data_IF_738310317385
#
_entry.id   IF_738310317385
#
_cell.length_a   1.000
_cell.length_b   1.000
_cell.length_c   1.000
_cell.angle_alpha   90.00
_cell.angle_beta   90.00
_cell.angle_gamma   90.00
#
_symmetry.space_group_name_H-M   'P 1'
#
loop_
_entity.id
_entity.type
_entity.pdbx_description
1 polymer ?
#
# COMPACT_ATOMS: atom_id res chain seq x y z
N UNK A 1 2.83 -22.35 33.03
CA UNK A 1 2.49 -23.09 31.49
C UNK A 1 1.76 -21.93 30.71
N UNK A 2 2.88 -21.64 29.46
CA UNK A 2 2.51 -20.43 28.40
C UNK A 2 1.29 -20.76 27.78
N UNK A 3 0.39 -20.15 27.74
CA UNK A 3 -1.04 -20.65 26.67
C UNK A 3 -1.21 -20.07 25.52
N UNK A 4 -1.80 -20.61 24.77
CA UNK A 4 -0.85 -20.78 23.14
C UNK A 4 -2.86 -20.72 22.58
N UNK A 5 -2.35 -19.97 21.49
CA UNK A 5 -4.10 -19.86 20.85
C UNK A 5 -3.33 -20.27 19.14
N UNK A 6 -4.57 -21.16 18.26
CA UNK A 6 -3.89 -21.99 17.13
C UNK A 6 -4.58 -20.80 16.52
N UNK A 7 -4.21 -20.96 15.02
CA UNK A 7 -5.11 -19.98 13.98
C UNK A 7 -4.70 -20.97 12.53
N UNK A 8 -5.91 -21.29 12.07
CA UNK A 8 -5.98 -21.74 10.86
C UNK A 8 -6.41 -21.29 10.01
N UNK A 9 -6.10 -21.20 8.53
CA UNK A 9 -6.48 -20.44 7.55
C UNK A 9 -7.01 -21.45 6.36
N UNK A 10 -8.06 -22.20 5.77
CA UNK A 10 -8.54 -22.96 5.04
C UNK A 10 -9.36 -22.42 3.77
N UNK A 11 -8.15 -23.09 2.36
CA UNK A 11 -8.72 -22.71 1.36
C UNK A 11 -10.15 -23.77 1.07
N UNK A 12 -10.99 -23.17 0.06
CA UNK A 12 -12.61 -24.42 0.01
C UNK A 12 -12.17 -25.94 -0.90
N UNK A 13 -10.70 -25.81 -0.95
CA UNK A 13 -10.22 -27.18 -1.58
C UNK A 13 -9.08 -27.38 -0.70
N UNK A 14 -8.87 -27.47 0.62
CA UNK A 14 -8.14 -28.08 1.56
C UNK A 14 -8.97 -29.17 2.42
N UNK A 15 -8.81 -30.31 1.69
CA UNK A 15 -9.29 -31.13 2.91
C UNK A 15 -8.76 -31.42 3.96
N UNK A 16 -7.63 -30.82 4.40
CA UNK A 16 -6.82 -31.57 5.04
C UNK A 16 -7.00 -30.31 6.76
N UNK A 17 -8.06 -29.20 6.86
CA UNK A 17 -7.86 -28.52 7.72
C UNK A 17 -7.39 -29.31 9.10
N UNK A 18 -8.49 -30.56 9.23
CA UNK A 18 -7.79 -31.07 10.67
C UNK A 18 -7.11 -31.58 10.82
N UNK A 19 -5.74 -31.85 10.16
CA UNK A 19 -4.43 -32.25 9.84
C UNK A 19 -3.58 -31.29 10.11
N UNK A 20 -3.91 -29.92 9.94
CA UNK A 20 -3.13 -28.45 10.33
C UNK A 20 -3.63 -28.27 11.83
N UNK A 21 -4.78 -28.42 12.00
CA UNK A 21 -5.01 -28.58 13.26
C UNK A 21 -4.71 -29.76 14.44
N UNK A 22 -4.35 -30.63 13.90
CA UNK A 22 -3.66 -31.83 14.52
C UNK A 22 -2.01 -31.55 14.65
N UNK A 23 -1.58 -31.19 13.92
CA UNK A 23 -0.11 -30.67 13.56
C UNK A 23 0.30 -29.85 14.84
N UNK A 24 -0.78 -28.72 14.78
CA UNK A 24 -0.45 -27.41 15.43
C UNK A 24 -0.35 -27.75 17.08
N UNK A 25 -1.69 -28.77 17.35
CA UNK A 25 -1.73 -29.25 18.62
C UNK A 25 -1.16 -29.94 19.41
N UNK A 26 0.24 -30.63 18.35
CA UNK A 26 0.97 -31.94 18.70
C UNK A 26 2.40 -30.58 19.47
N UNK A 27 2.40 -29.87 18.40
CA UNK A 27 3.37 -29.21 18.65
C UNK A 27 3.72 -28.00 19.76
N UNK A 28 2.24 -27.62 20.03
CA UNK A 28 1.78 -27.28 21.80
C UNK A 28 1.89 -28.15 22.61
N UNK A 29 1.63 -29.42 22.71
CA UNK A 29 1.99 -30.60 23.43
C UNK A 29 3.39 -30.61 23.49
N UNK A 30 4.23 -30.52 22.57
CA UNK A 30 5.27 -30.95 22.51
C UNK A 30 6.50 -29.55 23.19
N UNK A 31 6.02 -28.39 23.09
CA UNK A 31 6.61 -27.29 23.57
C UNK A 31 6.12 -26.64 25.31
N UNK A 32 5.02 -27.63 25.87
CA UNK A 32 4.56 -27.80 26.98
C UNK A 32 3.58 -26.17 26.81
N UNK A 33 2.93 -26.16 26.03
CA UNK A 33 2.09 -24.81 25.31
C UNK A 33 0.39 -25.46 26.06
N UNK A 34 -0.13 -24.77 26.64
CA UNK A 34 -1.78 -25.11 26.91
C UNK A 34 -2.54 -23.87 25.21
N UNK A 35 -3.03 -24.92 25.02
CA UNK A 35 -4.09 -24.33 23.68
C UNK A 35 -5.37 -23.78 24.76
N UNK A 36 -5.37 -22.79 24.44
CA UNK A 36 -6.73 -22.32 25.15
C UNK A 36 -8.02 -21.78 24.55
N UNK A 37 -7.77 -21.26 22.89
CA UNK A 37 -8.43 -20.80 21.84
C UNK A 37 -7.94 -21.54 20.56
N UNK A 38 -8.84 -21.77 19.17
CA UNK A 38 -8.86 -22.09 18.22
C UNK A 38 -9.60 -21.14 17.10
N UNK A 39 -9.03 -20.62 16.35
CA UNK A 39 -9.53 -19.50 15.38
C UNK A 39 -9.55 -19.98 13.93
N UNK A 40 -10.52 -19.58 13.07
CA UNK A 40 -10.31 -20.72 11.93
C UNK A 40 -10.92 -19.53 10.82
N UNK A 41 -10.77 -19.79 9.66
CA UNK A 41 -11.17 -18.84 8.68
C UNK A 41 -11.05 -19.57 7.09
N UNK A 42 -12.39 -19.73 6.90
CA UNK A 42 -13.00 -21.08 5.45
C UNK A 42 -12.99 -20.01 4.56
N UNK A 43 -12.78 -20.56 3.19
CA UNK A 43 -12.95 -20.18 2.30
C UNK A 43 -12.74 -19.19 1.42
N UNK A 44 -11.98 -18.25 2.00
CA UNK A 44 -11.93 -16.96 2.03
C UNK A 44 -10.65 -16.63 0.84
N UNK A 45 -11.39 -16.78 -0.57
CA UNK A 45 -10.32 -16.14 -1.76
C UNK A 45 -10.56 -14.79 -2.16
N UNK A 46 -9.80 -14.02 -2.45
CA UNK A 46 -9.48 -12.59 -2.85
C UNK A 46 -8.56 -11.79 -1.56
N UNK A 47 -8.35 -10.48 -2.33
CA UNK A 47 -7.48 -9.52 -1.51
C UNK A 47 -8.45 -8.53 -0.55
N UNK A 48 -9.75 -8.79 -0.49
CA UNK A 48 -10.87 -7.74 -0.32
C UNK A 48 -11.83 -8.48 0.66
N UNK A 49 -11.63 -9.90 1.15
CA UNK A 49 -12.39 -10.86 2.27
C UNK A 49 -12.28 -10.64 3.55
N UNK A 50 -13.45 -10.31 4.35
CA UNK A 50 -12.77 -10.52 5.93
C UNK A 50 -12.39 -11.47 6.28
N UNK A 51 -12.13 -11.76 7.42
CA UNK A 51 -11.03 -12.83 8.02
C UNK A 51 -11.42 -12.47 9.51
N UNK A 52 -12.61 -13.30 9.95
CA UNK A 52 -13.18 -12.91 10.81
C UNK A 52 -13.00 -13.60 12.22
N UNK A 53 -11.80 -14.88 12.38
CA UNK A 53 -11.28 -15.86 12.76
C UNK A 53 -10.04 -15.10 13.06
N UNK A 54 -9.02 -14.31 12.42
CA UNK A 54 -7.84 -13.07 12.38
C UNK A 54 -8.44 -11.89 13.13
N UNK A 55 -9.76 -11.24 12.70
CA UNK A 55 -10.11 -10.29 13.50
C UNK A 55 -9.98 -10.76 15.02
N UNK A 56 -10.47 -11.55 15.13
CA UNK A 56 -10.88 -12.23 16.71
C UNK A 56 -9.98 -12.81 17.27
N UNK A 57 -9.01 -13.35 16.57
CA UNK A 57 -7.49 -13.52 17.24
C UNK A 57 -6.81 -12.37 17.58
N UNK A 58 -6.78 -11.38 16.75
CA UNK A 58 -6.18 -10.28 17.35
C UNK A 58 -6.78 -9.15 18.45
N UNK A 59 -7.92 -9.54 18.60
CA UNK A 59 -9.18 -8.57 19.57
C UNK A 59 -8.97 -9.61 21.17
N UNK A 60 -8.63 -10.94 20.70
CA UNK A 60 -8.63 -11.27 22.33
C UNK A 60 -6.82 -11.42 22.60
N UNK A 61 -5.86 -11.41 21.38
CA UNK A 61 -4.76 -11.00 21.67
C UNK A 61 -4.48 -9.39 22.71
N UNK A 62 -4.80 -8.25 22.17
CA UNK A 62 -4.90 -7.48 22.49
C UNK A 62 -5.58 -7.37 24.15
N UNK A 63 -6.61 -8.50 24.87
CA UNK A 63 -7.01 -8.76 25.91
C UNK A 63 -5.63 -9.57 26.86
N UNK A 64 -4.87 -9.93 25.77
CA UNK A 64 -3.95 -10.74 26.58
C UNK A 64 -4.51 -12.20 26.83
N UNK A 65 -5.42 -12.49 26.09
CA UNK A 65 -5.91 -14.17 26.44
C UNK A 65 -4.88 -15.20 26.14
N UNK A 66 -3.85 -14.89 25.78
CA UNK A 66 -2.74 -15.84 25.50
C UNK A 66 -1.03 -15.43 25.23
N UNK A 67 -0.36 -15.93 24.98
CA UNK A 67 0.77 -15.30 25.44
C UNK A 67 1.55 -15.69 24.04
N UNK A 68 1.27 -16.68 23.24
CA UNK A 68 1.78 -17.70 22.10
C UNK A 68 0.68 -18.06 20.70
N UNK A 69 1.28 -17.34 19.98
CA UNK A 69 0.27 -17.49 18.46
C UNK A 69 0.96 -18.92 17.50
N UNK A 70 0.19 -19.82 17.32
CA UNK A 70 0.98 -21.04 16.50
C UNK A 70 0.16 -21.51 15.48
N UNK A 71 0.54 -20.82 14.51
CA UNK A 71 0.54 -21.31 12.56
C UNK A 71 1.05 -22.16 12.07
N UNK A 72 0.40 -23.00 10.66
CA UNK A 72 0.98 -23.70 9.67
C UNK A 72 2.14 -23.26 9.32
N UNK A 73 1.82 -21.83 8.61
CA UNK A 73 2.34 -20.75 7.86
C UNK A 73 2.24 -19.63 8.05
N UNK A 74 3.46 -18.58 7.71
CA UNK A 74 3.23 -17.24 8.20
C UNK A 74 2.22 -16.77 6.76
N UNK A 75 1.85 -17.39 5.86
CA UNK A 75 1.59 -17.15 4.64
C UNK A 75 -0.35 -16.78 5.01
N UNK A 76 -0.73 -17.44 6.18
CA UNK A 76 -1.99 -18.02 6.50
C UNK A 76 -2.42 -16.73 7.23
N UNK A 77 -1.48 -16.08 8.37
CA UNK A 77 -1.82 -15.19 9.01
C UNK A 77 -1.99 -13.39 7.95
N UNK A 78 -1.07 -13.56 7.25
CA UNK A 78 -0.86 -12.40 6.35
C UNK A 78 -0.82 -12.59 4.57
N UNK A 79 -1.35 -10.77 4.54
CA UNK A 79 -1.75 -11.49 2.78
C UNK A 79 -0.82 -10.21 2.32
N UNK A 80 0.41 -10.30 2.89
CA UNK A 80 1.56 -9.01 2.09
C UNK A 80 2.61 -9.57 3.11
N UNK A 81 3.98 -9.01 2.97
CA UNK A 81 5.25 -9.15 3.80
C UNK A 81 5.11 -7.90 4.83
N UNK A 82 4.24 -6.96 3.66
CA UNK A 82 4.06 -5.66 5.00
C UNK A 82 2.92 -5.47 5.46
N UNK A 83 1.82 -6.49 6.06
CA UNK A 83 1.14 -7.10 6.88
C UNK A 83 1.48 -8.06 7.61
N UNK A 84 1.95 -8.63 7.18
CA UNK A 84 2.73 -9.90 7.94
C UNK A 84 3.97 -8.93 8.93
N UNK A 85 4.22 -8.26 8.49
CA UNK A 85 5.41 -7.26 9.94
C UNK A 85 4.49 -6.60 11.00
N UNK A 86 3.32 -5.77 9.90
CA UNK A 86 2.49 -5.09 10.81
C UNK A 86 1.66 -5.67 11.91
N UNK A 87 1.66 -7.35 12.04
CA UNK A 87 0.75 -8.07 12.92
C UNK A 87 1.95 -8.33 13.68
N UNK A 88 3.30 -8.68 13.48
CA UNK A 88 4.40 -9.14 14.12
C UNK A 88 4.76 -7.33 15.27
N UNK A 89 4.52 -6.78 14.48
CA UNK A 89 4.92 -5.61 15.43
C UNK A 89 3.99 -5.27 16.13
N UNK A 90 2.21 -5.99 16.28
CA UNK A 90 1.28 -5.95 16.81
C UNK A 90 1.61 -6.40 17.69
N UNK A 91 2.14 -8.22 17.63
CA UNK A 91 2.24 -9.45 18.78
C UNK A 91 3.30 -8.67 19.63
N UNK A 92 4.52 -8.36 19.31
CA UNK A 92 5.98 -7.76 19.97
C UNK A 92 5.33 -6.78 20.78
N UNK A 93 4.42 -5.90 20.17
CA UNK A 93 3.99 -4.62 21.59
C UNK A 93 3.05 -5.10 22.69
N UNK A 94 2.13 -6.21 22.41
CA UNK A 94 1.41 -7.25 23.35
C UNK A 94 2.13 -8.26 23.79
N UNK A 95 3.76 -8.63 23.81
CA UNK A 95 4.54 -9.39 24.24
C UNK A 95 3.75 -10.94 23.55
N UNK A 96 3.57 -10.63 22.44
CA UNK A 96 2.91 -12.33 22.33
C UNK A 96 3.74 -12.81 21.11
N UNK A 97 4.23 -13.97 21.70
CA UNK A 97 5.08 -15.10 20.82
C UNK A 97 4.42 -15.31 19.79
N UNK A 98 4.81 -15.53 18.51
CA UNK A 98 4.34 -15.96 17.26
C UNK A 98 5.17 -17.52 16.71
N UNK A 99 4.86 -18.44 16.34
CA UNK A 99 5.48 -19.33 15.99
C UNK A 99 4.59 -19.89 14.88
N UNK A 100 5.62 -20.13 13.78
CA UNK A 100 5.22 -20.84 12.31
C UNK A 100 5.91 -22.04 12.30
N UNK A 101 5.12 -23.10 11.95
CA UNK A 101 5.55 -24.90 11.66
C UNK A 101 6.13 -24.40 10.53
N UNK A 102 5.80 -24.45 9.35
CA UNK A 102 6.23 -24.41 8.12
C UNK A 102 7.61 -23.67 8.09
N UNK A 103 7.70 -22.56 8.32
CA UNK A 103 8.90 -21.82 7.87
C UNK A 103 9.98 -22.39 9.03
N UNK A 104 9.72 -22.43 10.47
CA UNK A 104 10.39 -22.71 11.38
C UNK A 104 10.55 -21.52 12.31
N UNK A 105 9.56 -20.57 12.03
CA UNK A 105 10.17 -19.11 12.62
C UNK A 105 9.35 -18.89 14.49
N UNK A 106 10.08 -18.87 14.92
CA UNK A 106 10.02 -18.70 16.50
C UNK A 106 10.29 -17.40 17.35
N UNK A 107 9.44 -16.29 17.22
CA UNK A 107 9.80 -15.03 17.79
C UNK A 107 9.93 -14.71 19.40
N UNK A 108 10.14 -15.82 20.35
CA UNK A 108 10.60 -16.05 21.14
C UNK A 108 12.62 -16.26 21.54
N UNK A 109 12.99 -16.42 20.30
CA UNK A 109 14.40 -16.33 20.88
C UNK A 109 14.95 -15.26 19.99
N UNK A 110 16.14 -14.98 19.32
CA UNK A 110 17.07 -13.88 18.94
C UNK A 110 16.94 -14.65 17.15
N UNK A 111 17.02 -15.80 17.02
CA UNK A 111 16.80 -16.06 15.53
C UNK A 111 15.71 -15.53 15.17
N UNK A 112 14.16 -15.71 16.20
CA UNK A 112 13.12 -15.41 14.93
C UNK A 112 12.89 -13.52 14.60
N UNK A 113 13.62 -13.17 15.91
CA UNK A 113 13.76 -11.42 15.68
C UNK A 113 14.68 -11.29 14.63
N UNK A 114 15.82 -12.03 14.36
CA UNK A 114 16.46 -11.25 13.34
C UNK A 114 15.88 -11.81 12.28
N UNK A 115 14.99 -12.77 11.75
CA UNK A 115 14.06 -13.07 10.30
C UNK A 115 13.15 -12.38 10.24
N UNK A 116 12.63 -11.69 11.31
CA UNK A 116 10.97 -10.62 11.23
C UNK A 116 12.18 -9.46 10.79
N UNK A 117 13.64 -9.04 10.66
CA UNK A 117 14.59 -7.80 10.81
C UNK A 117 14.58 -8.23 8.74
N UNK A 118 15.22 -9.64 8.56
CA UNK A 118 15.50 -9.32 7.74
C UNK A 118 14.45 -9.28 6.66
N UNK A 119 13.72 -9.76 6.78
CA UNK A 119 12.02 -9.59 5.95
C UNK A 119 11.15 -8.18 5.84
N UNK A 120 11.96 -7.70 6.63
CA UNK A 120 11.10 -6.16 6.73
C UNK A 120 12.56 -5.40 5.95
N UNK A 121 13.76 -5.60 5.86
CA UNK A 121 14.72 -4.89 4.72
C UNK A 121 14.63 -4.98 3.22
N UNK A 122 13.94 -6.55 3.25
CA UNK A 122 13.55 -6.86 1.65
C UNK A 122 12.21 -6.17 1.67
N UNK A 123 11.46 -6.53 1.91
CA UNK A 123 10.26 -5.47 1.85
C UNK A 123 10.08 -4.03 1.46
N UNK A 124 11.05 -3.52 2.17
CA UNK A 124 11.56 -1.87 1.85
C UNK A 124 12.71 -1.60 0.68
N UNK A 125 13.41 -3.02 0.45
CA UNK A 125 13.91 -2.90 -0.61
C UNK A 125 13.06 -2.98 -1.64
N UNK A 126 12.61 -3.91 -1.77
CA UNK A 126 11.35 -4.26 -2.93
C UNK A 126 10.36 -2.72 -3.21
N UNK A 127 10.15 -2.33 -2.32
CA UNK A 127 8.84 -0.93 -2.10
C UNK A 127 9.93 0.16 -2.98
N UNK A 128 11.23 0.28 -2.51
CA UNK A 128 12.24 1.37 -3.37
C UNK A 128 12.31 0.74 -4.75
N UNK A 129 12.64 -0.78 -5.19
CA UNK A 129 12.76 -0.85 -6.39
C UNK A 129 11.80 -0.61 -7.43
N UNK A 130 10.52 -0.85 -6.91
CA UNK A 130 9.42 -0.26 -7.38
C UNK A 130 8.81 1.01 -7.70
N UNK A 131 9.51 1.70 -6.55
CA UNK A 131 8.87 3.84 -6.39
C UNK A 131 10.76 3.99 -7.79
N UNK A 132 11.78 3.21 -7.56
CA UNK A 132 12.74 3.75 -8.52
C UNK A 132 12.13 3.90 -10.09
N UNK A 133 11.51 2.08 -10.25
CA UNK A 133 10.66 2.13 -11.71
C UNK A 133 9.95 2.92 -12.02
N UNK A 134 8.99 3.51 -10.98
CA UNK A 134 7.78 4.10 -11.37
C UNK A 134 8.50 5.76 -11.68
N UNK A 135 9.17 6.09 -10.97
CA UNK A 135 9.95 7.25 -11.10
C UNK A 135 10.97 6.96 -12.89
N UNK A 136 11.65 6.65 -12.87
CA UNK A 136 12.29 6.02 -14.42
C UNK A 136 10.78 6.17 -15.27
N UNK A 137 10.13 5.76 -15.10
CA UNK A 137 8.80 5.18 -15.72
C UNK A 137 8.19 6.83 -16.42
N UNK A 138 8.35 7.50 -15.23
CA UNK A 138 7.21 8.95 -15.51
C UNK A 138 8.49 9.69 -15.83
N UNK A 139 9.94 9.80 -16.07
CA UNK A 139 10.62 10.60 -16.63
C UNK A 139 10.58 9.94 -17.43
N UNK A 140 10.83 9.25 -18.51
CA UNK A 140 10.64 8.55 -19.83
C UNK A 140 9.52 9.37 -20.40
N UNK A 141 8.14 8.85 -19.56
CA UNK A 141 6.88 9.57 -20.46
C UNK A 141 6.81 11.03 -20.23
N UNK A 142 7.81 11.78 -19.33
CA UNK A 142 7.78 13.47 -19.18
C UNK A 142 8.66 13.80 -20.65
N UNK A 143 9.95 12.80 -20.83
CA UNK A 143 10.57 13.24 -21.83
C UNK A 143 10.02 12.89 -23.56
N UNK A 144 9.24 11.86 -23.34
CA UNK A 144 8.35 11.60 -24.77
C UNK A 144 6.80 12.20 -24.33
N UNK A 145 6.97 13.68 -23.98
CA UNK A 145 5.86 14.68 -24.16
C UNK A 145 4.67 14.14 -23.55
N UNK A 146 4.65 12.50 -23.11
CA UNK A 146 3.61 12.01 -22.57
C UNK A 146 2.70 12.84 -21.26
N UNK A 147 1.92 13.25 -20.90
CA UNK A 147 1.28 14.34 -19.97
C UNK A 147 0.97 13.33 -18.88
N UNK A 148 1.65 13.46 -17.72
CA UNK A 148 1.35 12.86 -16.49
C UNK A 148 0.63 13.48 -15.43
N UNK A 149 -0.53 12.63 -14.95
CA UNK A 149 -1.49 13.55 -13.87
C UNK A 149 -2.79 13.40 -14.59
N UNK A 150 -3.63 14.24 -13.68
CA UNK A 150 -5.14 14.26 -14.08
C UNK A 150 -4.61 15.50 -15.50
N UNK A 151 -6.06 14.98 -16.26
CA UNK A 151 -6.08 15.62 -17.34
C UNK A 151 -6.84 17.36 -17.48
N UNK A 152 -6.58 18.33 -17.62
CA UNK A 152 -7.03 19.09 -17.24
C UNK A 152 -8.64 19.49 -18.06
N UNK A 153 -9.15 19.92 -16.67
CA UNK A 153 -10.48 19.99 -16.94
C UNK A 153 -10.72 21.41 -18.70
N UNK A 154 -11.59 20.84 -18.87
CA UNK A 154 -12.05 21.83 -20.41
C UNK A 154 -12.71 22.86 -19.40
N UNK A 155 -12.48 24.00 -19.46
CA UNK A 155 -12.98 25.18 -18.60
C UNK A 155 -13.20 26.64 -18.97
N UNK A 156 -13.65 27.33 -19.34
CA UNK A 156 -13.55 28.91 -19.58
C UNK A 156 -13.17 29.71 -18.36
N UNK A 157 -12.16 29.35 -17.89
CA UNK A 157 -11.97 30.25 -16.78
C UNK A 157 -12.33 31.83 -16.51
N UNK A 158 -12.26 32.13 -17.93
CA UNK A 158 -12.89 33.64 -17.67
C UNK A 158 -13.91 33.75 -17.44
N UNK A 159 -14.93 32.97 -18.14
CA UNK A 159 -16.12 33.07 -18.10
C UNK A 159 -16.71 32.67 -16.84
N UNK A 160 -15.82 31.83 -15.88
CA UNK A 160 -16.22 31.34 -14.17
C UNK A 160 -16.17 32.61 -13.36
N UNK A 161 -15.22 33.81 -13.56
CA UNK A 161 -14.60 34.71 -13.38
C UNK A 161 -15.92 35.45 -13.35
N UNK A 162 -16.56 35.62 -14.75
CA UNK A 162 -17.41 37.03 -15.13
C UNK A 162 -18.70 36.29 -14.46
N UNK A 163 -19.34 35.26 -14.21
CA UNK A 163 -19.97 34.69 -13.79
C UNK A 163 -20.18 35.31 -11.87
N UNK A 164 -18.97 34.69 -11.49
CA UNK A 164 -18.78 35.10 -10.03
C UNK A 164 -19.16 37.09 -10.00
N UNK A 165 -18.24 37.79 -11.03
CA UNK A 165 -18.22 38.90 -10.65
C UNK A 165 -19.62 39.69 -10.80
N UNK A 166 -20.89 39.21 -11.58
CA UNK A 166 -21.59 39.45 -12.12
C UNK A 166 -22.95 39.35 -11.20
N UNK A 167 -22.84 38.71 -9.59
CA UNK A 167 -23.03 38.49 -8.46
C UNK A 167 -23.60 37.11 -8.44
N UNK A 168 -23.31 36.24 -9.19
CA UNK A 168 -23.72 34.99 -9.14
C UNK A 168 -23.12 34.32 -7.35
N UNK A 169 -23.52 33.88 -6.72
CA UNK A 169 -23.48 32.80 -5.70
C UNK A 169 -22.07 31.99 -6.00
N UNK A 170 -21.41 31.49 -5.27
CA UNK A 170 -20.07 30.52 -5.15
C UNK A 170 -20.88 29.07 -5.69
N UNK A 171 -22.26 28.76 -4.97
CA UNK A 171 -22.49 27.46 -5.52
C UNK A 171 -23.28 27.59 -6.49
N UNK A 172 -23.69 28.77 -6.88
CA UNK A 172 -24.63 29.02 -8.13
C UNK A 172 -23.64 28.85 -9.66
N UNK A 173 -22.08 28.88 -8.99
CA UNK A 173 -21.48 29.62 -10.16
C UNK A 173 -20.99 28.26 -10.50
N UNK A 174 -20.60 27.32 -9.13
CA UNK A 174 -19.88 25.88 -8.96
C UNK A 174 -20.56 25.00 -9.72
N UNK A 175 -21.96 24.98 -9.42
CA UNK A 175 -22.87 24.30 -10.00
C UNK A 175 -23.25 24.07 -11.44
N UNK A 176 -23.17 25.31 -12.21
CA UNK A 176 -23.22 26.00 -13.12
C UNK A 176 -22.13 25.11 -14.39
N UNK A 177 -21.24 25.15 -13.74
CA UNK A 177 -19.81 25.26 -14.57
C UNK A 177 -19.78 23.37 -14.13
N UNK A 178 -20.43 22.80 -13.53
CA UNK A 178 -19.81 21.13 -13.00
C UNK A 178 -18.57 20.88 -12.13
N UNK A 179 -18.20 22.47 -11.32
CA UNK A 179 -16.98 22.33 -10.70
C UNK A 179 -17.23 22.52 -9.21
N UNK A 180 -16.26 21.99 -8.35
CA UNK A 180 -16.29 22.70 -6.92
C UNK A 180 -16.13 24.05 -6.37
N UNK A 181 -16.34 24.43 -5.31
CA UNK A 181 -16.87 25.62 -4.74
C UNK A 181 -15.87 26.37 -4.68
N UNK A 182 -14.68 25.80 -4.08
CA UNK A 182 -13.09 26.05 -3.48
C UNK A 182 -12.11 25.98 -5.13
N UNK A 183 -12.69 25.60 -5.92
CA UNK A 183 -12.10 25.58 -7.77
C UNK A 183 -12.48 27.22 -7.51
N UNK A 184 -13.74 27.50 -7.99
CA UNK A 184 -14.04 28.53 -8.17
C UNK A 184 -13.44 29.72 -7.51
N UNK A 185 -13.55 29.78 -5.88
CA UNK A 185 -13.09 30.82 -5.34
C UNK A 185 -11.17 30.78 -5.47
N UNK A 186 -10.41 29.90 -5.55
CA UNK A 186 -9.15 30.02 -6.32
C UNK A 186 -8.60 30.73 -7.24
N UNK A 187 -9.71 30.83 -8.45
CA UNK A 187 -9.85 31.15 -9.77
C UNK A 187 -10.32 32.86 -9.93
N UNK A 188 -11.22 32.90 -8.40
CA UNK A 188 -11.51 34.25 -8.41
C UNK A 188 -10.54 35.17 -7.61
N UNK A 189 -9.78 34.42 -6.70
CA UNK A 189 -8.76 34.78 -6.12
C UNK A 189 -7.28 35.68 -7.22
N UNK A 190 -7.06 34.35 -8.05
CA UNK A 190 -6.42 34.19 -8.88
C UNK A 190 -6.47 35.55 -9.66
N UNK A 191 -7.34 35.61 -10.29
CA UNK A 191 -8.49 36.95 -11.19
C UNK A 191 -7.77 38.27 -10.33
N UNK A 192 -7.67 38.49 -9.02
CA UNK A 192 -8.13 39.32 -8.36
C UNK A 192 -6.51 39.81 -8.09
N UNK A 193 -5.45 38.95 -7.81
CA UNK A 193 -4.25 39.41 -7.48
C UNK A 193 -3.81 39.39 -8.63
N UNK A 194 -4.07 39.69 -9.64
CA UNK A 194 -3.40 40.53 -11.02
C UNK A 194 -2.42 39.54 -11.71
N UNK A 195 -3.13 38.14 -11.18
CA UNK A 195 -1.64 37.03 -12.26
C UNK A 195 -2.70 36.76 -13.13
N UNK A 196 -2.60 37.41 -14.02
CA UNK A 196 -3.57 37.57 -15.59
C UNK A 196 -2.72 36.37 -16.04
N UNK A 197 -2.24 35.36 -15.72
CA UNK A 197 -1.13 34.03 -15.86
C UNK A 197 -1.95 33.58 -17.68
N UNK A 198 -1.36 33.95 -18.78
CA UNK A 198 -1.23 33.35 -19.81
C UNK A 198 -0.61 32.18 -19.68
N UNK A 199 -1.82 31.36 -19.63
CA UNK A 199 -1.12 29.78 -19.78
C UNK A 199 -0.54 29.59 -21.04
N UNK A 200 0.83 30.19 -21.12
CA UNK A 200 2.13 29.92 -22.02
C UNK A 200 2.00 28.06 -22.24
N UNK A 201 1.67 28.21 -23.54
CA UNK A 201 1.90 26.57 -24.41
C UNK A 201 3.28 26.12 -24.23
N UNK A 202 2.76 24.61 -23.70
CA UNK A 202 4.38 24.11 -22.70
C UNK A 202 5.23 24.66 -24.01
N UNK A 203 6.98 25.53 -24.07
CA UNK A 203 7.79 25.73 -24.72
C UNK A 203 8.18 24.57 -24.97
N UNK A 204 8.29 24.37 -26.17
CA UNK A 204 9.01 22.75 -26.86
C UNK A 204 10.11 23.39 -26.03
N UNK A 205 10.64 22.16 -25.36
CA UNK A 205 12.01 22.31 -25.25
C UNK A 205 13.48 21.50 -26.43
N UNK A 206 13.26 22.86 -27.68
CA UNK A 206 14.18 22.13 -28.43
C UNK A 206 15.68 22.63 -28.29
N UNK A 207 15.60 23.94 -27.67
CA UNK A 207 16.54 24.77 -27.82
C UNK A 207 17.73 24.87 -26.26
N UNK A 208 18.16 23.54 -25.55
CA UNK A 208 18.88 23.64 -24.83
C UNK A 208 19.87 22.23 -24.23
N UNK A 209 19.95 21.64 -25.48
CA UNK A 209 21.39 20.73 -25.91
C UNK A 209 21.69 20.99 -27.10
N UNK A 210 22.78 22.42 -27.42
CA UNK A 210 23.33 22.82 -28.51
C UNK A 210 24.40 21.66 -28.70
N UNK A 211 24.42 20.53 -29.18
CA UNK A 211 24.86 19.78 -29.93
C UNK A 211 25.46 20.18 -31.49
N UNK A 212 25.80 20.81 -32.01
CA UNK A 212 26.29 21.24 -33.48
C UNK A 212 26.87 19.69 -33.82
N UNK A 213 26.31 19.19 -34.97
CA UNK A 213 26.01 18.24 -35.94
C UNK A 213 26.89 18.80 -36.45
N UNK A 214 28.26 19.03 -36.51
CA UNK A 214 29.56 19.62 -37.79
C UNK A 214 29.12 18.52 -39.02
N UNK A 215 28.34 19.01 -40.28
CA UNK A 215 28.35 17.86 -41.41
C UNK A 215 29.91 18.17 -41.97
N UNK A 216 30.24 17.42 -42.20
CA UNK A 216 31.51 17.11 -43.08
C UNK A 216 31.08 15.99 -43.83
N UNK A 217 30.46 16.79 -45.13
CA UNK A 217 30.54 15.90 -46.77
C UNK A 217 32.31 15.49 -46.68
N UNK A 218 32.30 14.53 -48.06
CA UNK A 218 33.28 14.36 -48.99
C UNK A 218 34.70 14.18 -48.74
N UNK A 219 35.13 12.79 -49.17
CA UNK A 219 36.06 12.21 -49.94
C UNK A 219 36.14 11.02 -50.38
N UNK A 220 35.77 10.23 -50.87
CA UNK A 220 36.99 9.15 -52.02
C UNK A 220 37.95 8.69 -51.39
N UNK A 221 37.94 7.17 -51.63
CA UNK A 221 38.83 6.10 -52.21
C UNK A 221 38.42 4.93 -52.26
#
# INVERSE_FOLDING_TARGET
>A
MKTAAIYARVSTTDQHVESQLYDLRQLAADRGFEVVQEYQDWGISGRKARRPGLDKLMADARQKKFSVVLVAAFDRVARSVKHFLQVMDEFDSLRIEFVSRRENIDTSGPMGRLFLTLIGSIAELESDLIRERVLAGMRRAKLDGVRIGRAPMNLDRAAVVRDRLSGMTLTAVAKKWGVSRSLVCKLVNRSRAGDGGSVSPPVPIVDLIGVTRSSSAEASW
#
